data_IF_803868285555
#
_entry.id   IF_803868285555
#
_cell.length_a   1.000
_cell.length_b   1.000
_cell.length_c   1.000
_cell.angle_alpha   90.00
_cell.angle_beta   90.00
_cell.angle_gamma   90.00
#
_symmetry.space_group_name_H-M   'P 1'
#
loop_
_entity.id
_entity.type
_entity.pdbx_description
1 polymer ?
#
# COMPACT_ATOMS: atom_id res chain seq x y z
N UNK A 1 -51.95 28.74 -8.69
CA UNK A 1 -51.03 28.10 -9.06
C UNK A 1 -49.54 28.40 -9.08
N UNK A 2 -49.24 27.40 -7.51
CA UNK A 2 -48.41 26.30 -7.71
C UNK A 2 -46.92 26.30 -7.40
N UNK A 3 -46.39 26.93 -6.46
CA UNK A 3 -44.67 26.27 -5.81
C UNK A 3 -44.20 25.73 -6.63
N UNK A 4 -42.72 25.76 -7.64
CA UNK A 4 -41.76 25.27 -8.51
C UNK A 4 -40.61 25.00 -7.14
N UNK A 5 -41.47 23.44 -6.27
CA UNK A 5 -40.53 23.23 -5.59
C UNK A 5 -39.44 21.85 -6.70
N UNK A 6 -38.71 22.05 -7.15
CA UNK A 6 -37.86 21.00 -7.40
C UNK A 6 -36.77 20.66 -6.88
N UNK A 7 -36.32 19.15 -6.25
CA UNK A 7 -35.34 18.71 -5.00
C UNK A 7 -33.98 18.85 -5.93
N UNK A 8 -33.15 19.53 -5.62
CA UNK A 8 -32.09 19.25 -5.33
C UNK A 8 -31.41 17.72 -4.79
N UNK A 9 -31.65 16.97 -5.59
CA UNK A 9 -31.16 15.30 -5.36
C UNK A 9 -29.87 15.61 -4.97
N UNK A 10 -28.95 15.64 -3.83
CA UNK A 10 -28.04 15.27 -3.09
C UNK A 10 -27.75 13.63 -3.32
N UNK A 11 -27.22 13.55 -4.49
CA UNK A 11 -26.66 11.88 -4.49
C UNK A 11 -24.80 12.19 -3.90
N UNK A 12 -25.19 11.67 -2.16
CA UNK A 12 -23.79 11.61 -1.59
C UNK A 12 -23.48 10.05 -1.87
N UNK A 13 -22.74 9.79 -2.89
CA UNK A 13 -22.06 8.70 -2.82
C UNK A 13 -20.94 8.56 -1.54
N UNK A 14 -21.26 7.59 -0.92
CA UNK A 14 -19.88 7.11 0.05
C UNK A 14 -18.92 5.93 -0.64
N UNK A 15 -17.88 6.61 -0.88
CA UNK A 15 -16.39 6.29 -1.65
C UNK A 15 -15.97 5.61 -0.85
N UNK A 16 -15.91 6.12 0.24
CA UNK A 16 -14.95 5.19 1.21
C UNK A 16 -14.50 3.91 1.21
N UNK A 17 -15.09 2.95 1.29
CA UNK A 17 -14.65 1.55 1.94
C UNK A 17 -14.23 1.03 0.32
N UNK A 18 -14.27 1.25 -0.46
CA UNK A 18 -14.25 0.61 -2.17
C UNK A 18 -12.55 1.57 -2.12
N UNK A 19 -12.69 2.73 -1.77
CA UNK A 19 -10.97 3.02 -2.23
C UNK A 19 -10.31 2.70 -1.36
N UNK A 20 -10.37 2.29 0.13
CA UNK A 20 -8.91 1.70 1.09
C UNK A 20 -9.02 0.45 0.69
N UNK A 21 -9.75 -0.53 -0.08
CA UNK A 21 -9.41 -1.93 -0.47
C UNK A 21 -8.78 -1.93 -1.83
N UNK A 22 -8.94 -1.43 -3.03
CA UNK A 22 -8.13 -0.72 -4.27
C UNK A 22 -7.14 -0.41 -3.53
N UNK A 23 -6.81 0.19 -2.19
CA UNK A 23 -5.23 0.99 -2.08
C UNK A 23 -4.43 -0.43 -1.34
N UNK A 24 -5.51 -1.52 -0.97
CA UNK A 24 -4.34 -2.39 -0.25
C UNK A 24 -4.54 -3.69 -1.58
N UNK A 25 -5.32 -3.31 -2.42
CA UNK A 25 -4.65 -4.61 -3.53
C UNK A 25 -3.84 -3.67 -4.05
N UNK A 26 -3.49 -2.92 -5.03
CA UNK A 26 -3.07 -2.02 -5.27
C UNK A 26 -0.95 -2.35 -4.19
N UNK A 27 -1.44 -2.07 -3.55
CA UNK A 27 -0.09 -2.18 -2.22
C UNK A 27 0.32 -3.75 -2.28
N UNK A 28 -0.18 -4.42 -1.92
CA UNK A 28 -0.07 -6.30 -2.68
C UNK A 28 0.38 -6.55 -4.08
N UNK A 29 -0.22 -5.56 -5.02
CA UNK A 29 0.62 -5.99 -6.53
C UNK A 29 1.90 -5.23 -6.67
N UNK A 30 2.50 -4.15 -5.78
CA UNK A 30 3.40 -3.71 -5.76
C UNK A 30 4.47 -4.43 -4.95
N UNK A 31 4.40 -5.16 -3.71
CA UNK A 31 5.35 -6.10 -3.55
C UNK A 31 5.47 -7.17 -3.96
N UNK A 32 4.10 -7.70 -4.82
CA UNK A 32 4.77 -8.74 -5.64
C UNK A 32 5.15 -8.38 -6.43
N UNK A 33 4.42 -7.86 -7.58
CA UNK A 33 5.36 -7.95 -9.03
C UNK A 33 6.11 -6.37 -9.51
N UNK A 34 5.48 -5.20 -8.92
CA UNK A 34 5.68 -3.67 -9.62
C UNK A 34 6.79 -3.18 -9.36
N UNK A 35 7.36 -3.87 -7.97
CA UNK A 35 8.62 -3.37 -7.06
C UNK A 35 10.04 -4.56 -8.23
N UNK A 36 10.81 -3.60 -8.75
CA UNK A 36 11.72 -4.68 -9.73
C UNK A 36 13.12 -4.07 -8.59
N UNK A 37 13.70 -5.10 -8.11
CA UNK A 37 13.66 -6.50 -7.71
C UNK A 37 12.54 -6.26 -6.81
N UNK A 38 11.00 -7.73 -6.56
CA UNK A 38 10.07 -7.66 -5.98
C UNK A 38 10.38 -7.90 -4.63
N UNK A 39 9.53 -7.60 -3.77
CA UNK A 39 9.62 -7.04 -2.25
C UNK A 39 9.96 -8.67 -1.90
N UNK A 40 9.35 -9.96 -2.42
CA UNK A 40 9.45 -10.89 -2.15
C UNK A 40 10.38 -11.78 -2.13
N UNK A 41 11.40 -11.19 -3.03
CA UNK A 41 13.07 -11.62 -2.91
C UNK A 41 13.42 -11.27 -1.73
N UNK A 42 13.16 -10.43 -1.01
CA UNK A 42 14.14 -10.39 -0.23
C UNK A 42 13.60 -10.09 1.38
N UNK A 43 11.77 -10.28 1.47
CA UNK A 43 11.18 -10.17 2.68
C UNK A 43 10.36 -11.59 2.97
N UNK A 44 10.11 -11.75 3.69
CA UNK A 44 9.34 -12.52 4.54
C UNK A 44 7.66 -11.55 4.74
N UNK A 45 7.21 -12.67 4.52
CA UNK A 45 5.41 -11.38 4.55
C UNK A 45 4.36 -12.41 4.53
N UNK A 46 3.68 -13.27 5.70
CA UNK A 46 2.70 -14.07 5.47
C UNK A 46 1.17 -13.67 4.75
N UNK A 47 0.80 -12.57 4.42
CA UNK A 47 -0.28 -12.33 3.92
C UNK A 47 -0.09 -12.22 2.05
N UNK A 48 1.43 -12.03 2.12
CA UNK A 48 2.00 -11.91 0.64
C UNK A 48 2.14 -13.29 -0.09
N UNK A 49 2.54 -14.44 1.27
CA UNK A 49 2.89 -15.63 0.90
C UNK A 49 4.53 -15.66 0.50
N UNK A 50 5.07 -14.73 1.15
CA UNK A 50 6.73 -14.54 0.32
C UNK A 50 7.05 -14.84 1.73
N UNK A 51 8.42 -15.35 1.82
CA UNK A 51 9.40 -15.88 2.29
C UNK A 51 11.01 -15.52 2.24
N UNK A 52 11.26 -14.10 1.88
CA UNK A 52 12.44 -14.04 1.50
C UNK A 52 13.34 -13.67 2.26
N UNK A 53 14.46 -13.66 3.09
CA UNK A 53 15.52 -13.74 3.81
C UNK A 53 16.20 -12.88 4.10
N UNK A 54 16.69 -12.58 2.71
CA UNK A 54 17.63 -11.10 2.91
C UNK A 54 17.28 -9.98 3.77
N UNK A 55 16.49 -9.24 3.79
CA UNK A 55 15.57 -8.60 4.50
C UNK A 55 15.06 -8.77 5.77
N UNK A 56 14.55 -7.65 6.60
CA UNK A 56 13.92 -8.58 7.70
C UNK A 56 12.18 -9.14 7.60
N UNK A 57 12.18 -9.97 8.13
CA UNK A 57 10.65 -10.71 8.50
C UNK A 57 9.75 -8.85 8.89
N UNK A 58 8.80 -9.04 7.67
CA UNK A 58 7.91 -7.75 8.09
C UNK A 58 6.93 -8.40 8.93
N UNK A 59 6.90 -9.47 9.52
CA UNK A 59 5.49 -9.96 10.25
C UNK A 59 6.25 -9.56 11.39
N UNK A 60 7.16 -9.82 11.83
CA UNK A 60 8.12 -9.48 12.92
C UNK A 60 8.51 -8.24 13.42
N UNK A 61 9.07 -7.50 12.17
CA UNK A 61 9.30 -6.10 12.06
C UNK A 61 8.26 -5.18 12.43
N UNK A 62 6.57 -5.16 11.72
CA UNK A 62 5.55 -4.34 12.00
C UNK A 62 6.29 -3.13 11.66
N UNK A 63 6.24 -2.55 10.96
CA UNK A 63 7.04 -1.28 10.84
C UNK A 63 5.97 -0.39 10.46
N UNK A 64 5.57 1.05 10.73
CA UNK A 64 4.42 1.83 10.14
C UNK A 64 4.51 2.53 9.11
N UNK A 65 3.39 2.71 8.38
CA UNK A 65 3.43 2.93 6.47
C UNK A 65 4.60 4.14 6.35
N UNK A 66 4.92 5.02 7.54
CA UNK A 66 5.86 5.99 7.33
C UNK A 66 6.95 5.60 6.99
N UNK A 67 7.47 4.73 8.15
CA UNK A 67 8.89 3.94 8.11
C UNK A 67 8.95 3.23 6.93
N UNK A 68 7.65 2.45 6.21
CA UNK A 68 7.84 1.53 5.03
C UNK A 68 8.10 2.89 3.72
N UNK A 69 7.54 3.46 4.14
CA UNK A 69 7.56 4.68 2.42
C UNK A 69 8.97 5.31 2.32
N UNK A 70 9.37 5.95 3.80
CA UNK A 70 10.65 5.94 3.44
C UNK A 70 11.80 5.31 3.24
N UNK A 71 11.71 4.22 3.49
CA UNK A 71 12.43 3.32 3.21
C UNK A 71 12.74 2.53 1.75
N UNK A 72 11.17 2.66 1.15
CA UNK A 72 11.02 2.29 0.01
C UNK A 72 11.36 3.78 -0.80
N UNK A 73 11.51 4.79 -0.28
CA UNK A 73 11.71 5.63 -1.00
C UNK A 73 13.60 6.01 -1.36
N UNK A 74 14.28 6.01 -0.53
CA UNK A 74 15.30 6.36 0.03
C UNK A 74 16.34 4.87 -0.25
N UNK A 75 15.87 3.77 -0.07
CA UNK A 75 16.56 2.49 0.25
C UNK A 75 17.19 1.85 1.69
N UNK A 76 17.89 1.48 1.93
CA UNK A 76 18.73 1.06 3.45
C UNK A 76 19.29 0.19 3.31
N UNK A 77 20.69 0.14 3.66
CA UNK A 77 21.80 -0.79 3.41
C UNK A 77 21.43 -1.03 2.09
N UNK A 78 21.42 -2.75 2.07
CA UNK A 78 21.65 -3.49 0.79
C UNK A 78 20.53 -3.52 0.12
N UNK A 79 18.70 -2.49 0.63
CA UNK A 79 17.72 -2.34 0.20
C UNK A 79 17.64 -1.49 -0.95
N UNK A 80 17.69 -1.62 -2.05
CA UNK A 80 17.75 -0.25 -2.81
C UNK A 80 16.30 0.66 -2.94
N UNK A 81 16.97 1.61 -3.06
CA UNK A 81 16.29 2.57 -3.28
C UNK A 81 14.69 2.97 -4.22
N UNK A 82 13.44 2.89 -4.52
CA UNK A 82 12.78 2.62 -5.33
C UNK A 82 12.15 4.08 -5.83
N UNK A 83 12.39 5.53 -4.86
CA UNK A 83 11.52 6.44 -5.46
C UNK A 83 11.84 7.12 -6.60
N UNK A 84 12.45 6.42 -7.53
CA UNK A 84 12.57 6.80 -9.48
C UNK A 84 11.88 5.73 -10.36
N UNK A 85 11.71 4.76 -9.50
CA UNK A 85 10.83 3.30 -10.28
C UNK A 85 9.47 3.23 -9.98
N UNK A 86 8.96 3.73 -8.85
CA UNK A 86 7.65 3.82 -8.42
C UNK A 86 7.05 5.11 -8.27
N UNK A 87 5.69 5.40 -8.44
CA UNK A 87 5.14 6.25 -8.27
C UNK A 87 4.72 6.35 -6.72
N UNK A 88 5.08 7.61 -6.26
CA UNK A 88 4.56 8.21 -4.92
C UNK A 88 2.65 7.64 -4.67
N UNK A 89 2.45 7.16 -5.53
CA UNK A 89 0.77 6.12 -5.29
C UNK A 89 0.71 5.03 -5.23
N UNK A 90 2.00 4.57 -5.54
CA UNK A 90 2.40 2.97 -5.18
C UNK A 90 3.25 2.90 -4.13
N UNK A 91 4.17 3.86 -3.70
CA UNK A 91 5.37 3.97 -2.65
C UNK A 91 3.89 3.91 -1.30
N UNK A 92 3.08 4.88 -1.63
CA UNK A 92 1.63 4.84 -0.32
C UNK A 92 1.04 3.50 -0.26
N UNK A 93 0.70 2.94 -1.40
CA UNK A 93 -0.20 1.74 -1.24
C UNK A 93 0.65 0.68 -0.68
N UNK A 94 2.17 0.48 -1.01
CA UNK A 94 2.80 -0.87 -0.73
C UNK A 94 2.84 -0.49 1.00
N UNK A 95 3.06 1.00 1.44
CA UNK A 95 3.08 1.18 3.22
C UNK A 95 1.97 1.04 3.70
N UNK A 96 1.08 1.46 3.26
CA UNK A 96 -0.56 0.83 3.74
C UNK A 96 -0.70 -0.54 4.15
N UNK A 97 -0.54 -1.31 2.59
CA UNK A 97 -0.54 -2.56 2.98
C UNK A 97 0.21 -3.71 3.79
N UNK A 98 1.49 -3.38 3.55
CA UNK A 98 2.56 -3.79 4.97
C UNK A 98 2.15 -3.38 6.49
N UNK A 99 2.04 -2.27 6.61
CA UNK A 99 1.17 -2.22 7.75
C UNK A 99 -0.34 -2.50 8.53
N UNK A 100 -1.12 -2.42 7.31
CA UNK A 100 -2.21 -3.19 7.10
C UNK A 100 -2.66 -4.74 7.91
N UNK A 101 -1.57 -5.79 7.28
CA UNK A 101 -1.43 -7.01 7.19
C UNK A 101 -0.45 -7.35 8.62
N UNK A 102 0.75 -6.45 8.99
CA UNK A 102 1.58 -6.84 10.03
C UNK A 102 0.81 -6.28 11.27
N UNK A 103 -0.20 -6.11 11.51
CA UNK A 103 -1.06 -5.43 12.80
C UNK A 103 -1.79 -5.84 12.97
N UNK A 104 -2.64 -7.06 12.01
CA UNK A 104 -3.58 -7.91 12.69
C UNK A 104 -3.10 -8.54 13.85
#
# INVERSE_FOLDING_TARGET
MLLRTLLLTIFALATGPVLADEQLELGKKVFLEQAQPSCTVCHTLNDAGSAGEIGPNLDQLKPSAEQVSNAVKSGVGIMPAFGDSLSERQISAVAKYIESVTRK
#
